data_IF_739731027812
#
_entry.id   IF_739731027812
#
_cell.length_a   1.000
_cell.length_b   1.000
_cell.length_c   1.000
_cell.angle_alpha   90.00
_cell.angle_beta   90.00
_cell.angle_gamma   90.00
#
_symmetry.space_group_name_H-M   'P 1'
#
loop_
_entity.id
_entity.type
_entity.pdbx_description
1 polymer ?
#
# COMPACT_ATOMS: atom_id res chain seq x y z
N UNK A 1 12.99 -0.73 -38.94
CA UNK A 1 14.32 -1.48 -39.02
C UNK A 1 13.48 -2.75 -39.88
N UNK A 2 14.44 -4.05 -39.92
CA UNK A 2 14.39 -5.14 -40.45
C UNK A 2 15.17 -6.14 -39.43
N UNK A 3 14.54 -7.28 -38.90
CA UNK A 3 15.29 -7.89 -38.62
C UNK A 3 16.43 -8.49 -38.50
N UNK A 4 16.87 -8.53 -39.83
CA UNK A 4 18.46 -8.63 -40.73
C UNK A 4 19.68 -7.63 -40.21
N UNK A 5 18.38 -6.23 -40.09
CA UNK A 5 19.30 -4.73 -40.05
C UNK A 5 19.87 -4.93 -38.67
N UNK A 6 18.77 -5.37 -37.77
CA UNK A 6 19.48 -5.39 -36.14
C UNK A 6 20.32 -6.69 -35.59
N UNK A 7 20.16 -7.55 -36.65
CA UNK A 7 21.48 -8.54 -36.65
C UNK A 7 22.61 -8.56 -36.98
N UNK A 8 22.99 -7.51 -37.66
CA UNK A 8 23.89 -7.19 -38.66
C UNK A 8 24.40 -5.86 -37.82
N UNK A 9 23.94 -4.96 -37.33
CA UNK A 9 24.58 -4.11 -36.72
C UNK A 9 24.98 -4.77 -34.61
N UNK A 10 24.35 -5.46 -34.27
CA UNK A 10 24.57 -6.45 -33.59
C UNK A 10 26.17 -7.53 -33.40
N UNK A 11 26.52 -7.96 -34.51
CA UNK A 11 27.41 -8.25 -35.13
C UNK A 11 28.67 -7.18 -35.50
N UNK A 12 28.66 -6.31 -36.31
CA UNK A 12 29.05 -5.29 -36.37
C UNK A 12 29.66 -4.67 -34.97
N UNK A 13 28.56 -4.24 -33.78
CA UNK A 13 28.83 -3.76 -32.35
C UNK A 13 29.48 -4.81 -31.73
N UNK A 14 29.40 -6.49 -31.55
CA UNK A 14 30.34 -7.19 -30.67
C UNK A 14 31.93 -7.41 -32.09
N UNK A 15 32.09 -7.23 -32.63
CA UNK A 15 33.37 -7.25 -33.86
C UNK A 15 34.09 -5.74 -33.72
N UNK A 16 34.01 -4.63 -33.06
CA UNK A 16 34.28 -3.38 -32.83
C UNK A 16 34.62 -3.48 -30.90
N UNK A 17 33.62 -4.05 -30.58
CA UNK A 17 33.92 -3.79 -29.05
C UNK A 17 34.80 -4.67 -28.70
N UNK A 18 35.87 -4.23 -27.79
CA UNK A 18 37.19 -4.91 -27.08
C UNK A 18 36.69 -5.86 -25.72
N UNK A 19 37.35 -6.61 -25.82
CA UNK A 19 36.92 -7.71 -24.48
C UNK A 19 36.82 -7.00 -23.01
N UNK A 20 37.79 -5.80 -22.60
CA UNK A 20 38.15 -4.89 -22.05
C UNK A 20 36.72 -4.24 -21.44
N UNK A 21 36.05 -3.60 -23.08
CA UNK A 21 34.85 -3.13 -22.65
C UNK A 21 33.76 -4.11 -22.30
N UNK A 22 33.60 -5.11 -22.57
CA UNK A 22 32.65 -6.06 -22.30
C UNK A 22 32.51 -6.33 -20.97
N UNK A 23 33.46 -6.55 -20.09
CA UNK A 23 34.12 -6.42 -18.65
C UNK A 23 33.46 -5.28 -18.08
N UNK A 24 33.60 -4.18 -18.14
CA UNK A 24 33.10 -3.05 -18.00
C UNK A 24 31.52 -2.60 -17.90
N UNK A 25 31.24 -3.16 -19.09
CA UNK A 25 29.78 -3.53 -19.43
C UNK A 25 28.90 -4.31 -18.20
N UNK A 26 29.41 -5.19 -18.56
CA UNK A 26 29.13 -6.33 -17.11
C UNK A 26 28.99 -5.92 -15.88
N UNK A 27 30.46 -4.96 -15.38
CA UNK A 27 30.54 -4.92 -14.14
C UNK A 27 29.34 -3.31 -14.09
N UNK A 28 28.78 -2.73 -14.69
CA UNK A 28 28.22 -1.67 -14.58
C UNK A 28 26.70 -2.25 -14.94
N UNK A 29 26.69 -3.05 -15.26
CA UNK A 29 24.98 -4.01 -15.10
C UNK A 29 24.73 -4.55 -13.96
N UNK A 30 25.82 -5.09 -13.31
CA UNK A 30 25.85 -5.43 -12.04
C UNK A 30 25.77 -4.30 -10.59
N UNK A 31 26.23 -3.12 -11.10
CA UNK A 31 26.01 -1.85 -10.07
C UNK A 31 24.90 -1.32 -10.36
N UNK A 32 24.21 -1.13 -11.64
CA UNK A 32 22.72 -0.91 -12.31
C UNK A 32 21.82 -2.34 -11.22
N UNK A 33 21.87 -3.34 -11.65
CA UNK A 33 21.09 -4.00 -10.99
C UNK A 33 20.68 -3.97 -9.12
N UNK A 34 22.52 -3.61 -8.61
CA UNK A 34 22.02 -3.65 -7.31
C UNK A 34 21.41 -2.09 -6.82
N UNK A 35 21.74 -1.16 -7.82
CA UNK A 35 20.97 0.31 -7.34
C UNK A 35 19.12 0.06 -7.50
N UNK A 36 19.00 -0.75 -8.74
CA UNK A 36 17.54 -0.98 -8.78
C UNK A 36 16.89 -1.77 -7.05
N UNK A 37 17.80 -3.12 -6.96
CA UNK A 37 17.23 -3.91 -5.80
C UNK A 37 17.32 -2.51 -4.32
N UNK A 38 18.09 -1.89 -4.19
CA UNK A 38 18.32 -1.25 -3.04
C UNK A 38 17.38 0.04 -2.68
N UNK A 39 16.91 1.03 -4.24
CA UNK A 39 15.90 1.13 -4.48
C UNK A 39 14.10 0.35 -4.30
N UNK A 40 14.16 -0.42 -4.59
CA UNK A 40 12.99 -1.70 -4.74
C UNK A 40 12.47 -2.06 -3.19
N UNK A 41 14.25 -2.20 -2.25
CA UNK A 41 13.92 -2.50 -0.67
C UNK A 41 13.51 -1.48 -0.19
N UNK A 42 14.13 -0.10 -0.30
CA UNK A 42 13.98 1.42 0.33
C UNK A 42 12.75 2.08 -0.21
N UNK A 43 11.79 1.75 -0.82
CA UNK A 43 10.89 1.96 -1.20
C UNK A 43 9.47 1.06 -0.91
N UNK A 44 9.60 -0.21 -1.37
CA UNK A 44 8.76 -1.08 -1.36
C UNK A 44 8.29 -1.72 -0.12
N UNK A 45 9.44 -2.01 0.71
CA UNK A 45 9.42 -2.39 2.26
C UNK A 45 8.17 -1.83 3.12
N UNK A 46 8.56 0.05 3.33
CA UNK A 46 8.19 0.76 4.43
C UNK A 46 7.18 1.07 3.72
N UNK A 47 6.47 1.42 2.20
CA UNK A 47 4.94 1.14 1.65
C UNK A 47 3.88 0.06 2.30
N UNK A 48 4.19 -1.28 2.33
CA UNK A 48 4.13 -2.56 2.30
C UNK A 48 3.43 -2.10 3.89
N UNK A 49 4.45 -2.12 4.91
CA UNK A 49 4.27 -1.59 6.15
C UNK A 49 3.48 -0.81 6.59
N UNK A 50 3.26 0.35 5.79
CA UNK A 50 2.45 1.34 6.03
C UNK A 50 0.91 1.25 5.78
N UNK A 51 0.87 0.09 4.73
CA UNK A 51 -0.43 -0.51 4.28
C UNK A 51 -0.83 -1.43 5.20
N UNK A 52 -0.07 -2.33 5.63
CA UNK A 52 -0.43 -3.17 6.65
C UNK A 52 -1.25 -2.36 8.06
N UNK A 53 -0.30 -1.85 8.12
CA UNK A 53 -1.06 -0.53 9.71
C UNK A 53 -2.47 0.05 9.20
N UNK A 54 -2.24 0.18 8.09
CA UNK A 54 -3.43 1.67 7.88
C UNK A 54 -4.37 0.38 7.65
N UNK A 55 -4.65 -0.98 6.97
CA UNK A 55 -5.49 -2.07 6.84
C UNK A 55 -5.80 -2.54 8.14
N UNK A 56 -5.19 -3.07 9.34
CA UNK A 56 -5.43 -3.55 10.75
C UNK A 56 -5.72 -1.82 11.17
N UNK A 57 -6.13 -0.59 11.60
CA UNK A 57 -6.39 0.38 11.90
C UNK A 57 -8.11 0.41 11.42
N UNK A 58 -8.13 0.03 10.03
CA UNK A 58 -9.45 0.32 9.61
C UNK A 58 -10.52 -1.04 9.92
N UNK A 59 -9.37 -2.05 10.09
CA UNK A 59 -10.36 -3.08 10.91
C UNK A 59 -10.90 -3.00 12.37
N UNK A 60 -10.32 -2.42 13.41
CA UNK A 60 -9.92 -1.69 14.30
C UNK A 60 -10.89 -0.68 14.64
N UNK A 61 -11.16 0.31 13.89
CA UNK A 61 -11.98 0.95 13.90
C UNK A 61 -13.31 0.19 13.50
N UNK A 62 -13.82 -0.20 12.46
CA UNK A 62 -14.94 -1.19 12.31
C UNK A 62 -15.38 -1.76 12.98
N UNK A 63 -14.84 -2.63 13.82
CA UNK A 63 -14.91 -3.37 15.16
C UNK A 63 -15.57 -2.38 16.18
N UNK A 64 -14.84 -1.59 15.87
CA UNK A 64 -15.90 -0.95 17.21
C UNK A 64 -16.64 0.26 16.72
N UNK A 65 -16.70 0.89 15.33
CA UNK A 65 -18.26 0.80 14.94
C UNK A 65 -19.60 -0.05 15.10
N UNK A 66 -18.85 -1.27 14.77
CA UNK A 66 -20.21 -1.87 14.93
C UNK A 66 -20.30 -2.13 16.27
N UNK A 67 -19.27 -2.15 16.98
CA UNK A 67 -20.06 -2.41 18.79
C UNK A 67 -20.97 -1.41 19.38
N UNK A 68 -21.16 -0.44 19.24
CA UNK A 68 -21.81 0.93 19.18
C UNK A 68 -23.25 0.75 18.59
N UNK A 69 -23.21 0.52 17.13
CA UNK A 69 -24.25 0.45 16.44
C UNK A 69 -25.01 -1.16 17.15
N UNK A 70 -24.48 -1.76 17.54
CA UNK A 70 -24.93 -3.16 18.09
C UNK A 70 -25.67 -2.40 19.63
N UNK A 71 -25.03 -1.77 20.39
CA UNK A 71 -25.93 -1.09 21.54
C UNK A 71 -26.79 -0.36 21.20
N UNK A 72 -27.12 0.63 20.81
CA UNK A 72 -27.83 1.14 20.13
C UNK A 72 -29.22 0.54 19.27
N UNK A 73 -28.96 -0.38 18.80
CA UNK A 73 -29.94 -1.44 18.39
C UNK A 73 -30.56 -1.94 19.58
N UNK A 74 -29.50 -2.69 20.03
CA UNK A 74 -30.24 -3.42 21.68
C UNK A 74 -31.21 -2.35 22.43
N UNK A 75 -30.73 -0.58 22.15
CA UNK A 75 -32.04 -0.21 23.06
C UNK A 75 -33.03 0.49 22.14
N UNK A 76 -33.39 -0.42 21.19
CA UNK A 76 -34.43 -0.21 19.67
C UNK A 76 -34.08 1.25 19.14
N UNK A 77 -33.07 1.54 19.38
CA UNK A 77 -32.78 2.73 18.88
C UNK A 77 -32.21 2.58 17.07
N UNK A 78 -32.56 3.64 16.76
CA UNK A 78 -31.63 3.49 15.33
C UNK A 78 -31.37 4.68 14.91
N UNK A 79 -29.88 4.48 14.36
CA UNK A 79 -28.87 5.56 14.11
C UNK A 79 -29.35 6.35 12.80
N UNK A 80 -28.81 7.32 12.40
CA UNK A 80 -29.21 8.20 11.30
C UNK A 80 -28.17 9.37 10.91
N UNK A 81 -26.99 8.94 12.13
CA UNK A 81 -25.97 10.05 11.53
C UNK A 81 -24.96 9.30 10.80
N UNK A 82 -23.54 9.83 10.42
CA UNK A 82 -22.00 9.40 9.56
C UNK A 82 -21.65 8.46 10.56
N UNK A 83 -21.31 7.58 9.60
CA UNK A 83 -20.20 6.31 9.95
C UNK A 83 -19.04 6.65 10.79
N UNK A 84 -18.83 7.52 11.66
CA UNK A 84 -17.70 8.03 12.15
C UNK A 84 -17.91 7.08 13.81
N UNK A 85 -16.80 7.04 14.17
CA UNK A 85 -16.76 6.15 15.47
C UNK A 85 -16.75 7.44 16.83
N UNK A 86 -16.81 8.39 16.29
CA UNK A 86 -16.99 9.53 17.24
C UNK A 86 -18.43 9.84 17.03
N UNK A 87 -18.97 10.09 16.40
CA UNK A 87 -20.37 10.18 16.27
C UNK A 87 -21.66 9.31 16.50
N UNK A 88 -21.12 8.10 16.65
CA UNK A 88 -21.72 6.76 16.84
C UNK A 88 -21.96 6.91 18.34
N UNK A 89 -20.54 7.33 18.65
CA UNK A 89 -20.16 7.25 20.75
C UNK A 89 -21.05 7.90 20.79
N UNK A 90 -20.58 9.41 20.62
CA UNK A 90 -22.01 10.52 20.93
C UNK A 90 -23.28 10.57 20.93
N UNK A 91 -23.88 9.43 19.83
CA UNK A 91 -25.24 9.61 19.75
C UNK A 91 -25.63 8.34 20.37
N UNK A 92 -24.80 7.09 21.23
CA UNK A 92 -24.88 6.28 21.89
C UNK A 92 -25.16 6.78 23.56
N UNK A 93 -24.34 7.80 24.15
CA UNK A 93 -24.40 8.69 25.02
C UNK A 93 -25.59 9.35 25.31
N UNK A 94 -26.01 10.20 23.92
CA UNK A 94 -26.86 10.73 24.34
C UNK A 94 -28.69 10.10 24.11
N UNK A 95 -28.42 8.92 23.87
CA UNK A 95 -29.55 7.98 24.06
C UNK A 95 -29.55 7.57 25.07
N UNK A 96 -28.26 7.25 25.94
CA UNK A 96 -28.30 6.57 27.14
C UNK A 96 -28.72 7.79 28.28
N UNK A 97 -28.16 8.54 28.82
CA UNK A 97 -29.01 9.78 29.16
C UNK A 97 -30.00 10.24 28.92
N UNK A 98 -30.72 10.09 27.54
CA UNK A 98 -32.29 10.56 27.62
C UNK A 98 -33.05 9.35 28.29
N UNK A 99 -32.57 8.07 28.26
CA UNK A 99 -33.21 6.45 28.94
C UNK A 99 -33.33 7.03 30.35
N UNK A 100 -32.22 7.22 31.18
CA UNK A 100 -31.89 7.42 32.59
C UNK A 100 -33.05 8.61 32.96
N UNK A 101 -33.13 9.78 32.16
CA UNK A 101 -34.37 10.74 32.67
C UNK A 101 -35.20 10.84 33.05
N UNK A 102 -35.96 9.69 31.74
CA UNK A 102 -37.21 8.68 32.04
C UNK A 102 -37.77 8.47 33.11
#
# INVERSE_FOLDING_TARGET
MSFSEVIVAFIIGVLVLKPEDLKSLIRNFYQLKRYLTDLGNQIFIPLQEELEDLEEKMLEDSDEINFYLEKIANLNQKYEGDYSLEKIKQHYYDILKNSLKS
#
